data_IF_014902281961
#
_entry.id   IF_014902281961
#
_cell.length_a   1.000
_cell.length_b   1.000
_cell.length_c   1.000
_cell.angle_alpha   90.00
_cell.angle_beta   90.00
_cell.angle_gamma   90.00
#
_symmetry.space_group_name_H-M   'P 1'
#
loop_
_entity.id
_entity.type
_entity.pdbx_description
1 polymer ?
#
# COMPACT_ATOMS: atom_id res chain seq x y z
N UNK A 1 17.77 -41.04 0.26
CA UNK A 1 16.38 -40.41 1.34
C UNK A 1 15.79 -41.95 1.67
N UNK A 2 15.64 -41.21 2.85
CA UNK A 2 15.02 -42.68 3.88
C UNK A 2 13.47 -42.88 3.29
N UNK A 3 12.88 -44.34 3.70
CA UNK A 3 11.80 -44.54 2.91
C UNK A 3 10.69 -44.12 4.33
N UNK A 4 11.44 -43.36 5.37
CA UNK A 4 10.57 -42.53 6.49
C UNK A 4 10.59 -41.33 6.37
N UNK A 5 11.44 -40.47 5.15
CA UNK A 5 11.42 -38.92 5.37
C UNK A 5 11.21 -38.78 3.93
N UNK A 6 9.83 -37.89 3.40
CA UNK A 6 9.47 -36.88 2.71
C UNK A 6 9.73 -35.66 3.03
N UNK A 7 10.41 -34.90 1.74
CA UNK A 7 10.21 -33.42 1.52
C UNK A 7 9.89 -32.97 0.70
N UNK A 8 9.12 -31.78 0.66
CA UNK A 8 8.13 -31.05 -0.57
C UNK A 8 9.27 -29.84 -0.66
N UNK A 9 9.07 -29.18 -1.67
CA UNK A 9 9.39 -27.86 -2.17
C UNK A 9 8.86 -27.32 -3.53
N UNK A 10 8.32 -26.07 -2.92
CA UNK A 10 7.64 -25.63 -3.85
C UNK A 10 8.28 -23.91 -4.47
N UNK A 11 7.38 -23.36 -5.46
CA UNK A 11 7.53 -21.62 -5.64
C UNK A 11 6.73 -21.30 -6.74
N UNK A 12 6.19 -20.45 -6.06
CA UNK A 12 4.87 -19.60 -6.91
C UNK A 12 5.48 -18.38 -6.89
N UNK A 13 5.42 -17.60 -8.28
CA UNK A 13 4.98 -16.31 -8.52
C UNK A 13 4.31 -15.72 -8.35
N UNK A 14 3.97 -14.38 -7.62
CA UNK A 14 2.51 -13.81 -7.07
C UNK A 14 2.66 -12.28 -8.00
N UNK A 15 1.93 -12.06 -8.85
CA UNK A 15 2.06 -10.65 -9.20
C UNK A 15 0.79 -9.95 -8.95
N UNK A 16 0.78 -9.11 -8.24
CA UNK A 16 0.12 -8.08 -7.70
C UNK A 16 -0.45 -6.52 -8.63
N UNK A 17 -0.72 -6.87 -9.65
CA UNK A 17 -1.04 -5.49 -10.24
C UNK A 17 -1.31 -4.28 -9.94
N UNK A 18 -0.96 -3.21 -9.79
CA UNK A 18 -0.66 -2.12 -9.34
C UNK A 18 -2.34 -1.30 -9.94
N UNK A 19 -3.67 -1.18 -8.87
CA UNK A 19 -4.66 -0.77 -9.46
C UNK A 19 -4.36 1.20 -10.04
N UNK A 20 -5.47 0.67 -11.13
CA UNK A 20 -5.14 2.29 -11.75
C UNK A 20 -7.02 3.07 -12.43
N UNK A 21 -6.73 3.84 -12.24
CA UNK A 21 -7.92 4.79 -12.72
C UNK A 21 -7.80 4.91 -14.40
N UNK A 22 -9.54 4.13 -14.35
CA UNK A 22 -9.45 4.51 -16.23
C UNK A 22 -9.11 6.04 -16.83
N UNK A 23 -9.57 6.82 -15.92
CA UNK A 23 -9.34 8.28 -16.93
C UNK A 23 -7.79 9.04 -16.04
N UNK A 24 -7.53 8.27 -15.38
CA UNK A 24 -5.91 9.07 -14.88
C UNK A 24 -6.39 10.14 -14.01
N UNK A 25 -7.53 10.57 -13.23
CA UNK A 25 -7.76 11.43 -12.46
C UNK A 25 -6.70 11.72 -11.31
N UNK A 26 -6.08 10.88 -10.60
CA UNK A 26 -5.56 11.37 -9.51
C UNK A 26 -4.28 12.11 -9.60
N UNK A 27 -3.68 12.25 -8.37
CA UNK A 27 -2.53 13.14 -8.63
C UNK A 27 -1.97 13.19 -7.82
N UNK A 28 -0.30 12.98 -7.51
CA UNK A 28 0.42 12.86 -6.66
C UNK A 28 1.61 13.83 -6.77
N UNK A 29 1.82 13.66 -4.91
CA UNK A 29 3.26 14.94 -4.97
C UNK A 29 4.25 14.10 -5.21
N UNK A 30 5.11 14.76 -5.81
CA UNK A 30 6.45 14.61 -6.49
C UNK A 30 7.77 16.09 -5.61
N UNK A 31 8.39 15.20 -4.64
CA UNK A 31 9.15 15.87 -3.99
C UNK A 31 10.29 16.35 -5.13
N UNK A 32 10.72 15.76 -5.98
CA UNK A 32 11.27 16.59 -6.65
C UNK A 32 10.99 17.68 -7.31
N UNK A 33 9.95 17.74 -8.11
CA UNK A 33 9.11 19.09 -8.46
C UNK A 33 8.89 19.57 -7.62
N UNK A 34 8.46 19.55 -6.41
CA UNK A 34 7.86 20.02 -5.11
C UNK A 34 6.46 20.65 -5.94
N UNK A 35 6.02 19.67 -6.14
CA UNK A 35 4.59 19.71 -7.32
C UNK A 35 3.56 18.53 -7.32
N UNK A 36 1.91 18.79 -7.00
CA UNK A 36 1.35 18.03 -7.77
C UNK A 36 1.62 17.58 -9.18
N UNK A 37 1.52 16.21 -9.46
CA UNK A 37 1.80 15.86 -11.06
C UNK A 37 0.58 14.51 -10.83
N UNK A 38 -0.08 14.93 -12.37
CA UNK A 38 -1.13 13.89 -12.70
C UNK A 38 -0.31 12.43 -13.03
N UNK A 39 -1.06 11.22 -12.51
CA UNK A 39 -0.34 10.15 -12.74
C UNK A 39 -0.63 9.43 -14.38
N UNK A 40 0.58 8.83 -14.43
CA UNK A 40 0.65 8.50 -16.24
C UNK A 40 0.86 9.92 -16.95
N UNK A 41 1.79 11.01 -16.42
CA UNK A 41 2.70 12.21 -17.04
C UNK A 41 4.09 12.14 -15.93
N UNK A 42 5.05 12.53 -17.12
CA UNK A 42 6.13 13.25 -16.23
C UNK A 42 7.02 11.78 -15.98
N UNK A 43 7.06 11.09 -16.34
CA UNK A 43 7.37 9.84 -15.56
C UNK A 43 6.51 9.19 -14.30
N UNK A 44 5.89 9.73 -13.99
CA UNK A 44 5.01 9.04 -13.14
C UNK A 44 3.85 8.14 -13.43
N UNK A 45 3.73 6.50 -13.18
CA UNK A 45 3.13 5.67 -13.96
C UNK A 45 1.50 6.32 -13.19
N UNK A 46 0.32 5.06 -13.84
CA UNK A 46 -0.88 5.63 -13.75
C UNK A 46 -1.37 5.29 -12.52
N UNK A 47 -0.69 4.11 -11.78
CA UNK A 47 -0.72 3.58 -9.94
C UNK A 47 -0.14 4.74 -9.29
N UNK A 48 0.47 5.67 -9.61
CA UNK A 48 1.50 6.47 -8.78
C UNK A 48 2.46 5.64 -8.03
N UNK A 49 2.90 4.41 -8.24
CA UNK A 49 4.03 4.08 -7.91
C UNK A 49 4.50 2.39 -9.20
N UNK A 50 5.37 2.22 -8.54
CA UNK A 50 5.90 1.05 -9.74
C UNK A 50 5.41 -0.15 -9.27
N UNK A 51 4.69 -0.88 -10.33
CA UNK A 51 4.64 -2.39 -10.45
C UNK A 51 5.66 -3.48 -9.76
N UNK A 52 5.55 -4.03 -8.37
CA UNK A 52 6.31 -4.68 -7.73
C UNK A 52 6.25 -6.44 -8.40
N UNK A 53 7.65 -6.54 -8.85
CA UNK A 53 7.77 -7.57 -9.87
C UNK A 53 8.75 -9.02 -8.49
N UNK A 54 9.17 -8.60 -7.73
CA UNK A 54 9.90 -9.38 -7.00
C UNK A 54 9.36 -10.38 -6.12
N UNK A 55 8.21 -11.01 -6.07
CA UNK A 55 7.30 -11.73 -5.38
C UNK A 55 7.11 -13.01 -5.75
N UNK A 56 8.58 -13.67 -5.00
CA UNK A 56 8.68 -15.13 -5.19
C UNK A 56 8.42 -15.77 -3.82
N UNK A 57 7.73 -16.41 -3.95
CA UNK A 57 7.03 -17.34 -2.46
C UNK A 57 7.15 -19.06 -2.29
N UNK A 58 8.45 -19.42 -1.65
CA UNK A 58 9.08 -20.50 -1.71
C UNK A 58 8.66 -21.04 -0.29
N UNK A 59 8.29 -22.22 -0.87
CA UNK A 59 7.39 -23.10 0.34
C UNK A 59 8.15 -24.57 0.58
N UNK A 60 8.45 -24.94 1.86
CA UNK A 60 9.11 -25.90 2.10
C UNK A 60 8.54 -26.95 2.64
N UNK A 61 8.77 -28.42 2.80
CA UNK A 61 7.81 -28.76 4.14
C UNK A 61 8.58 -30.24 4.23
N UNK A 62 8.01 -30.82 5.53
CA UNK A 62 8.59 -32.26 5.62
C UNK A 62 8.12 -33.15 6.53
N UNK A 63 7.94 -33.69 6.04
CA UNK A 63 6.94 -35.13 6.94
C UNK A 63 8.01 -36.60 7.05
N UNK A 64 7.93 -36.65 8.56
CA UNK A 64 8.55 -37.46 9.14
C UNK A 64 8.26 -38.85 9.75
N UNK A 65 7.88 -40.35 8.99
CA UNK A 65 7.86 -41.08 10.53
C UNK A 65 8.30 -41.58 10.99
N UNK A 66 7.75 -41.45 12.37
CA UNK A 66 8.31 -41.76 13.64
C UNK A 66 8.10 -43.27 14.25
N UNK A 67 9.25 -43.85 14.54
CA UNK A 67 9.62 -45.29 15.56
C UNK A 67 9.22 -46.27 14.26
N UNK A 68 9.54 -47.56 14.89
CA UNK A 68 9.28 -48.97 14.04
C UNK A 68 7.52 -49.22 13.29
N UNK A 69 6.63 -48.90 14.15
CA UNK A 69 5.41 -48.71 13.76
C UNK A 69 5.28 -48.02 13.08
N UNK A 70 5.68 -47.21 12.94
CA UNK A 70 5.47 -46.00 11.91
C UNK A 70 3.78 -45.28 11.87
N UNK A 71 3.09 -45.07 12.75
CA UNK A 71 1.77 -44.93 13.50
C UNK A 71 1.78 -43.53 13.47
N UNK A 72 3.34 -42.72 13.95
CA UNK A 72 3.01 -41.49 13.96
C UNK A 72 3.74 -41.33 12.91
N UNK A 73 3.07 -39.54 12.77
CA UNK A 73 4.20 -38.73 11.69
C UNK A 73 4.05 -37.26 12.34
N UNK A 74 5.47 -37.11 12.14
CA UNK A 74 5.51 -35.36 12.58
C UNK A 74 5.27 -34.33 10.93
N UNK A 75 4.58 -34.14 11.10
CA UNK A 75 4.89 -32.88 10.13
C UNK A 75 5.51 -31.37 9.95
N UNK A 76 6.34 -30.67 9.61
CA UNK A 76 6.03 -28.78 9.36
C UNK A 76 6.78 -28.33 7.98
N UNK A 77 6.43 -27.28 7.68
CA UNK A 77 6.56 -26.62 7.06
C UNK A 77 6.93 -25.18 7.36
N UNK A 78 7.27 -23.93 6.29
CA UNK A 78 7.24 -23.13 6.20
C UNK A 78 7.49 -22.42 4.90
N UNK A 79 6.69 -21.13 4.42
CA UNK A 79 6.65 -20.66 3.27
C UNK A 79 6.62 -19.22 3.41
N UNK A 80 6.88 -18.67 2.31
CA UNK A 80 7.01 -16.98 2.52
C UNK A 80 5.37 -16.62 1.43
N UNK A 81 4.54 -15.82 1.62
CA UNK A 81 3.21 -15.45 0.86
C UNK A 81 3.10 -13.86 1.14
N UNK A 82 3.17 -13.08 -0.45
CA UNK A 82 3.35 -12.01 -0.73
C UNK A 82 1.38 -11.67 -0.53
N UNK A 83 0.85 -10.44 0.11
CA UNK A 83 -0.30 -10.05 0.16
C UNK A 83 -0.88 -8.20 -0.64
N UNK A 84 -1.49 -7.97 -1.10
CA UNK A 84 -1.85 -7.08 -1.62
C UNK A 84 -1.68 -6.36 -0.60
N UNK A 85 -1.52 -4.58 -0.50
CA UNK A 85 -1.85 -3.79 0.85
C UNK A 85 -2.98 -3.39 0.03
N UNK A 86 -4.48 -3.30 0.83
CA UNK A 86 -5.61 -3.09 0.59
C UNK A 86 -5.75 -1.61 0.22
N UNK A 87 -6.80 -1.48 -0.75
CA UNK A 87 -7.29 -0.35 -2.01
C UNK A 87 -7.14 1.05 -1.43
N UNK A 88 -7.14 1.12 -0.15
CA UNK A 88 -7.74 2.41 0.96
C UNK A 88 -6.35 3.02 0.70
N UNK A 89 -5.04 2.49 1.19
CA UNK A 89 -3.86 3.63 0.42
C UNK A 89 -3.64 3.95 -0.64
N UNK A 90 -3.60 3.53 -1.51
CA UNK A 90 -3.73 3.89 -3.14
C UNK A 90 -5.32 4.88 -3.31
N UNK A 91 -6.40 5.26 -3.00
CA UNK A 91 -6.90 5.92 -2.70
C UNK A 91 -6.50 6.90 -2.07
N UNK A 92 -5.53 7.17 -1.74
CA UNK A 92 -4.95 8.20 -0.86
C UNK A 92 -4.51 9.47 -2.36
N UNK A 93 -4.66 9.05 -3.68
CA UNK A 93 -4.15 10.42 -4.45
C UNK A 93 -5.31 10.74 -4.80
N UNK A 94 -6.62 10.19 -4.62
CA UNK A 94 -7.66 10.89 -5.00
C UNK A 94 -8.02 12.15 -3.70
N UNK A 95 -7.23 12.64 -2.91
CA UNK A 95 -7.29 13.20 -1.45
C UNK A 95 -6.44 14.50 -1.83
N UNK A 96 -6.04 14.94 -3.20
CA UNK A 96 -5.52 15.81 -3.70
C UNK A 96 -5.77 16.57 -4.51
N UNK A 97 -5.90 17.57 -4.66
CA UNK A 97 -6.13 18.79 -5.71
C UNK A 97 -6.05 18.22 -7.05
N UNK A 98 -7.17 18.51 -8.44
CA UNK A 98 -7.78 19.63 -8.14
C UNK A 98 -9.35 19.09 -7.40
N UNK A 99 -9.50 17.94 -7.24
CA UNK A 99 -10.79 17.29 -6.99
C UNK A 99 -10.98 17.29 -5.58
N UNK A 100 -10.42 17.07 -4.82
CA UNK A 100 -10.19 17.22 -3.43
C UNK A 100 -9.07 18.00 -2.60
N UNK A 101 -9.73 18.72 -1.77
CA UNK A 101 -8.66 19.16 -0.80
C UNK A 101 -8.87 19.41 0.84
N UNK A 102 -7.78 18.75 1.52
CA UNK A 102 -7.90 19.03 2.76
C UNK A 102 -7.38 20.44 3.68
N UNK A 103 -8.36 21.15 4.47
CA UNK A 103 -8.38 21.87 5.00
C UNK A 103 -8.70 21.87 6.46
N UNK A 104 -7.76 22.65 7.77
CA UNK A 104 -7.94 22.33 8.73
C UNK A 104 -7.71 23.94 9.11
N UNK A 105 -9.40 23.54 10.02
CA UNK A 105 -9.72 25.11 10.55
C UNK A 105 -9.45 24.94 12.05
N UNK A 106 -9.33 25.73 12.99
CA UNK A 106 -8.87 25.08 14.31
C UNK A 106 -9.48 26.79 15.32
N UNK A 107 -9.79 27.04 16.46
CA UNK A 107 -10.37 28.44 17.13
C UNK A 107 -8.68 29.32 17.64
N UNK A 108 -8.92 30.26 16.74
CA UNK A 108 -7.57 31.40 17.13
C UNK A 108 -7.93 32.48 18.36
N UNK A 109 -8.51 31.53 19.26
CA UNK A 109 -8.44 32.93 20.50
C UNK A 109 -9.65 33.35 20.65
N UNK A 110 -9.88 34.51 21.37
CA UNK A 110 -11.59 34.87 21.63
C UNK A 110 -11.65 35.50 19.58
N UNK A 111 -10.85 35.52 18.58
CA UNK A 111 -11.19 36.29 17.53
C UNK A 111 -11.34 36.22 16.51
N UNK A 112 -10.76 34.36 16.85
CA UNK A 112 -11.96 33.68 15.51
C UNK A 112 -12.29 32.31 15.98
N UNK A 113 -13.33 31.88 17.01
CA UNK A 113 -13.64 30.92 17.01
C UNK A 113 -14.59 30.16 15.96
N UNK A 114 -14.60 29.07 16.41
CA UNK A 114 -15.38 27.84 15.64
C UNK A 114 -16.04 27.58 16.40
N UNK A 115 -17.59 27.99 15.57
CA UNK A 115 -19.02 27.68 16.39
C UNK A 115 -19.32 26.56 15.52
N UNK A 116 -20.39 26.14 16.07
CA UNK A 116 -21.24 25.22 15.41
C UNK A 116 -21.89 26.00 14.10
N UNK A 117 -22.39 27.26 14.14
CA UNK A 117 -23.00 28.28 13.37
C UNK A 117 -22.41 27.96 11.99
N UNK A 118 -20.42 28.31 12.53
CA UNK A 118 -19.78 28.45 11.45
C UNK A 118 -18.55 27.80 11.71
N UNK A 119 -18.17 26.26 11.37
CA UNK A 119 -17.38 25.62 11.58
C UNK A 119 -16.34 26.12 10.59
N UNK A 120 -16.62 26.02 9.38
CA UNK A 120 -15.36 26.43 8.01
C UNK A 120 -15.68 28.08 7.82
N UNK A 121 -15.28 28.82 8.17
CA UNK A 121 -15.12 30.17 8.38
C UNK A 121 -14.46 30.34 6.74
N UNK A 122 -15.02 31.01 5.61
CA UNK A 122 -14.57 31.56 4.65
C UNK A 122 -13.16 32.17 4.50
N UNK A 123 -13.10 32.95 5.68
CA UNK A 123 -11.69 33.90 6.20
C UNK A 123 -11.15 33.06 7.07
N UNK A 124 -10.30 32.31 6.64
CA UNK A 124 -9.19 31.97 7.86
C UNK A 124 -7.88 32.56 7.48
N UNK A 125 -7.00 33.13 8.27
CA UNK A 125 -6.03 34.01 8.65
C UNK A 125 -4.99 33.40 8.21
N UNK A 126 -4.86 32.07 7.79
CA UNK A 126 -3.71 31.39 7.85
C UNK A 126 -3.86 30.80 6.22
N UNK A 127 -3.14 30.91 5.46
CA UNK A 127 -2.50 30.41 3.94
C UNK A 127 -2.54 28.57 4.54
N UNK A 128 -3.51 28.05 4.23
CA UNK A 128 -3.96 26.82 3.83
C UNK A 128 -2.92 25.99 2.69
N UNK A 129 -1.76 25.45 3.08
CA UNK A 129 -1.69 24.66 1.91
C UNK A 129 -2.26 23.63 1.69
N UNK A 130 -2.33 23.32 0.23
CA UNK A 130 -3.23 22.56 -0.90
C UNK A 130 -2.67 21.05 -0.05
N UNK A 131 -3.52 19.85 -0.11
CA UNK A 131 -3.58 18.88 0.25
C UNK A 131 -2.46 17.86 -1.16
N UNK A 132 -1.57 17.45 -0.31
CA UNK A 132 -0.28 17.69 -1.13
C UNK A 132 0.22 15.68 -0.71
N UNK A 133 -0.53 14.50 -1.09
CA UNK A 133 -0.26 13.13 -0.41
C UNK A 133 0.56 13.19 -1.70
N UNK A 134 1.34 11.46 -1.27
CA UNK A 134 2.26 11.18 -1.48
C UNK A 134 2.53 9.21 -1.37
N UNK A 135 2.89 8.49 -2.53
CA UNK A 135 3.06 7.38 -2.34
C UNK A 135 4.68 7.08 -2.81
N UNK A 136 4.96 5.97 -1.98
CA UNK A 136 6.47 5.43 -2.22
C UNK A 136 6.73 5.57 -3.84
N UNK A 137 7.52 5.65 -4.30
CA UNK A 137 7.65 5.54 -5.97
C UNK A 137 7.79 3.75 -6.02
N UNK A 138 8.49 3.24 -5.55
CA UNK A 138 9.16 2.08 -5.15
C UNK A 138 9.03 0.88 -4.10
N UNK A 139 6.88 1.38 -3.96
CA UNK A 139 6.30 0.37 -2.73
C UNK A 139 6.59 -0.99 -3.42
N UNK A 140 7.17 -1.87 -2.20
CA UNK A 140 7.16 -3.66 -2.22
C UNK A 140 6.07 -3.64 -1.68
N UNK A 141 5.55 -4.83 -2.05
CA UNK A 141 4.91 -5.82 -1.53
C UNK A 141 4.99 -6.88 -0.30
N UNK A 142 4.39 -6.35 1.10
CA UNK A 142 4.63 -7.10 1.81
C UNK A 142 4.58 -8.51 1.88
N UNK A 143 5.28 -9.17 2.76
CA UNK A 143 5.08 -10.62 3.40
C UNK A 143 4.89 -11.18 4.28
N UNK A 144 4.18 -12.46 4.29
CA UNK A 144 4.05 -13.29 5.64
C UNK A 144 4.81 -14.45 5.79
#
# INVERSE_FOLDING_TARGET
LTPRLTLSAGLRYEYNSPSVDAEDRANIYDPLTRSLVAVGTNGIPRSGYEPDRNNFAPRVGVAWTLGESGETVLRAGYGVYYDQSPLAPGEALYFNKPYFDFNLFFSLGPFLPLTLDNPFPSFFPLALPDSALAIQRDLRTPYM
#
